data_IF_405979659099
#
_entry.id   IF_405979659099
#
_cell.length_a   1.000
_cell.length_b   1.000
_cell.length_c   1.000
_cell.angle_alpha   90.00
_cell.angle_beta   90.00
_cell.angle_gamma   90.00
#
_symmetry.space_group_name_H-M   'P 1'
#
loop_
_entity.id
_entity.type
_entity.pdbx_description
1 polymer ?
#
# COMPACT_ATOMS: atom_id res chain seq x y z
N UNK A 1 -5.29 -66.95 8.38
CA UNK A 1 -4.73 -66.38 8.13
C UNK A 1 -4.68 -65.44 8.14
N UNK A 2 -4.82 -64.47 8.16
CA UNK A 2 -4.67 -63.48 8.23
C UNK A 2 -4.84 -62.54 8.01
N UNK A 3 -4.74 -62.41 7.98
CA UNK A 3 -5.05 -61.11 8.02
C UNK A 3 -5.14 -60.14 8.20
N UNK A 4 -4.55 -60.02 8.24
CA UNK A 4 -5.09 -59.42 8.04
C UNK A 4 -4.91 -58.22 8.28
N UNK A 5 -4.80 -58.26 8.50
CA UNK A 5 -4.90 -57.37 8.46
C UNK A 5 -4.57 -56.23 8.32
N UNK A 6 -4.60 -55.66 8.45
CA UNK A 6 -4.29 -55.01 8.66
C UNK A 6 -4.46 -53.99 7.61
N UNK A 7 -4.30 -53.72 8.23
CA UNK A 7 -4.13 -52.94 8.05
C UNK A 7 -4.59 -51.76 8.14
N UNK A 8 -4.58 -51.28 8.50
CA UNK A 8 -4.64 -50.46 8.08
C UNK A 8 -5.18 -49.90 8.40
N UNK A 9 -4.22 -48.85 8.86
CA UNK A 9 -4.99 -48.85 8.66
C UNK A 9 -4.12 -47.35 8.55
N UNK A 10 -4.01 -46.54 8.85
CA UNK A 10 -4.14 -46.05 8.31
C UNK A 10 -3.94 -45.10 8.19
N UNK A 11 -4.20 -44.62 7.47
CA UNK A 11 -4.44 -44.07 7.45
C UNK A 11 -4.58 -42.72 7.97
N UNK A 12 -4.75 -42.45 8.39
CA UNK A 12 -5.13 -42.05 8.94
C UNK A 12 -4.68 -40.77 8.89
N UNK A 13 -4.17 -40.44 9.07
CA UNK A 13 -3.55 -39.87 9.33
C UNK A 13 -3.60 -38.58 8.43
N UNK A 14 -3.62 -38.64 7.78
CA UNK A 14 -3.62 -37.42 7.38
C UNK A 14 -4.56 -36.52 7.40
N UNK A 15 -4.73 -36.38 7.29
CA UNK A 15 -5.79 -35.50 7.30
C UNK A 15 -5.11 -34.56 7.87
N UNK A 16 -4.27 -34.03 8.51
CA UNK A 16 -4.16 -33.28 9.53
C UNK A 16 -3.85 -32.37 8.69
N UNK A 17 -3.62 -32.32 8.29
CA UNK A 17 -3.08 -31.02 7.90
C UNK A 17 -3.45 -30.07 8.04
N UNK A 18 -4.00 -29.70 7.75
CA UNK A 18 -4.63 -28.60 6.84
C UNK A 18 -4.64 -27.74 7.50
N UNK A 19 -5.04 -27.84 8.33
CA UNK A 19 -6.08 -27.27 8.88
C UNK A 19 -5.42 -26.00 9.07
N UNK A 20 -4.96 -25.82 8.95
CA UNK A 20 -4.45 -24.88 9.40
C UNK A 20 -3.88 -24.11 8.55
N UNK A 21 -4.60 -23.16 7.65
CA UNK A 21 -4.70 -22.29 7.36
C UNK A 21 -5.16 -21.31 7.66
N UNK A 22 -6.22 -21.58 8.08
CA UNK A 22 -7.14 -21.11 8.31
C UNK A 22 -6.97 -19.67 8.44
N UNK A 23 -6.13 -19.42 8.76
CA UNK A 23 -5.94 -18.60 9.54
C UNK A 23 -6.11 -17.30 8.67
N UNK A 24 -6.72 -17.09 7.66
CA UNK A 24 -7.13 -15.78 7.36
C UNK A 24 -7.68 -15.36 7.92
N UNK A 25 -6.78 -14.31 8.11
CA UNK A 25 -7.31 -12.83 9.13
C UNK A 25 -8.75 -12.11 8.19
N UNK A 26 -9.64 -11.95 8.77
CA UNK A 26 -10.27 -11.54 8.33
C UNK A 26 -9.57 -9.96 8.18
N UNK A 27 -9.95 -9.21 7.97
CA UNK A 27 -9.27 -8.02 7.65
C UNK A 27 -8.71 -7.82 6.24
N UNK A 28 -8.35 -9.00 6.02
CA UNK A 28 -8.14 -8.62 4.33
C UNK A 28 -6.47 -8.15 4.51
N UNK A 29 -5.85 -8.69 3.40
CA UNK A 29 -4.50 -8.45 3.34
C UNK A 29 -4.73 -7.02 2.19
N UNK A 30 -4.00 -5.99 2.36
CA UNK A 30 -4.13 -4.78 1.56
C UNK A 30 -4.01 -4.95 0.21
N UNK A 31 -4.93 -4.29 -0.79
CA UNK A 31 -4.47 -4.51 -2.05
C UNK A 31 -3.00 -4.26 -2.66
N UNK A 32 -2.77 -5.23 -3.08
CA UNK A 32 -1.39 -4.73 -4.13
C UNK A 32 -1.73 -4.99 -5.48
N UNK A 33 -0.75 -3.76 -6.13
CA UNK A 33 -0.73 -3.65 -7.68
C UNK A 33 0.58 -3.87 -7.68
N UNK A 34 0.97 -4.13 -9.40
CA UNK A 34 2.08 -4.53 -10.12
C UNK A 34 2.05 -3.31 -10.92
N UNK A 35 3.20 -2.77 -10.79
CA UNK A 35 3.69 -1.74 -11.09
C UNK A 35 4.99 -1.22 -12.03
N UNK A 36 5.01 -0.49 -13.07
CA UNK A 36 6.18 -0.55 -13.76
C UNK A 36 6.26 0.73 -14.47
N UNK A 37 7.30 1.72 -13.87
CA UNK A 37 6.50 2.77 -13.64
C UNK A 37 8.71 2.94 -13.65
N UNK A 38 8.90 3.46 -15.05
CA UNK A 38 10.48 4.11 -15.03
C UNK A 38 10.75 5.22 -14.49
N UNK A 39 12.11 5.67 -14.21
CA UNK A 39 12.54 6.91 -13.31
C UNK A 39 12.14 7.95 -14.57
N UNK A 40 11.43 9.05 -14.08
CA UNK A 40 10.89 10.07 -14.95
C UNK A 40 10.28 10.77 -14.38
N UNK A 41 9.78 12.66 -15.10
CA UNK A 41 9.71 13.49 -14.04
C UNK A 41 8.25 13.01 -13.11
N UNK A 42 8.65 13.46 -12.16
CA UNK A 42 7.38 13.22 -10.90
C UNK A 42 5.69 13.33 -11.25
N UNK A 43 5.90 14.75 -12.40
CA UNK A 43 3.97 14.59 -13.11
C UNK A 43 3.80 13.59 -13.38
N UNK A 44 4.62 13.10 -14.93
CA UNK A 44 4.45 11.92 -15.37
C UNK A 44 4.30 10.40 -14.56
N UNK A 45 5.05 10.28 -13.75
CA UNK A 45 5.19 8.95 -13.03
C UNK A 45 3.56 8.87 -12.19
N UNK A 46 3.38 10.49 -11.73
CA UNK A 46 2.25 10.28 -11.14
C UNK A 46 1.01 9.58 -11.67
N UNK A 47 0.96 10.12 -13.19
CA UNK A 47 -0.03 9.36 -14.24
C UNK A 47 0.19 8.43 -14.19
N UNK A 48 1.35 7.86 -14.73
CA UNK A 48 1.20 6.33 -14.83
C UNK A 48 1.08 5.76 -13.64
N UNK A 49 1.22 6.06 -13.00
CA UNK A 49 0.77 5.46 -11.21
C UNK A 49 -0.85 4.90 -11.22
N UNK A 50 -1.27 6.53 -11.62
CA UNK A 50 -2.98 6.31 -11.79
C UNK A 50 -3.57 5.33 -12.81
N UNK A 51 -3.06 5.63 -13.70
CA UNK A 51 -3.58 4.26 -14.82
C UNK A 51 -3.14 3.06 -14.02
N UNK A 52 -2.51 2.69 -14.16
CA UNK A 52 -1.62 1.45 -13.44
C UNK A 52 -2.92 1.06 -12.49
N UNK A 53 -3.00 1.52 -10.98
CA UNK A 53 -3.84 1.65 -9.84
C UNK A 53 -5.13 1.37 -10.13
N UNK A 54 -5.50 2.14 -10.79
CA UNK A 54 -7.18 2.73 -11.15
C UNK A 54 -6.99 3.88 -9.94
N UNK A 55 -6.73 4.45 -9.44
CA UNK A 55 -6.68 5.44 -8.66
C UNK A 55 -6.52 6.84 -9.29
N UNK A 56 -7.37 7.65 -8.72
CA UNK A 56 -7.55 9.20 -9.43
C UNK A 56 -6.56 9.80 -8.41
N UNK A 57 -5.26 10.51 -9.26
CA UNK A 57 -4.58 11.29 -8.11
C UNK A 57 -4.21 12.69 -8.77
N UNK A 58 -5.10 13.65 -7.35
CA UNK A 58 -4.97 14.98 -8.06
C UNK A 58 -4.20 15.63 -7.56
N UNK A 59 -3.49 16.73 -8.12
CA UNK A 59 -1.99 17.29 -7.61
C UNK A 59 -2.16 18.93 -8.87
N UNK A 60 -1.20 19.64 -8.36
CA UNK A 60 -1.03 20.78 -8.91
C UNK A 60 0.24 20.54 -9.72
N UNK A 61 0.28 20.76 -11.10
CA UNK A 61 1.76 20.55 -12.02
C UNK A 61 2.64 21.38 -11.19
N UNK A 62 2.49 22.62 -10.56
CA UNK A 62 3.57 23.41 -9.95
C UNK A 62 4.05 22.54 -8.84
N UNK A 63 3.22 21.89 -8.08
CA UNK A 63 4.43 21.02 -7.12
C UNK A 63 5.08 20.35 -7.44
N UNK A 64 4.61 19.32 -8.64
CA UNK A 64 5.62 18.36 -9.36
C UNK A 64 6.91 18.97 -10.48
N UNK A 65 7.02 20.45 -10.82
CA UNK A 65 7.79 20.61 -11.71
C UNK A 65 8.99 20.63 -11.01
N UNK A 66 9.98 19.90 -11.72
CA UNK A 66 11.26 19.84 -12.17
C UNK A 66 11.64 18.49 -11.01
N UNK A 67 10.46 17.95 -10.35
CA UNK A 67 11.07 16.93 -9.74
C UNK A 67 11.43 15.54 -10.48
N UNK A 68 11.89 14.64 -10.13
CA UNK A 68 12.06 13.42 -10.62
C UNK A 68 12.17 12.07 -9.59
N UNK A 69 10.86 11.54 -10.31
CA UNK A 69 10.34 9.81 -9.92
C UNK A 69 11.59 8.86 -9.86
N UNK A 70 11.86 8.07 -8.94
CA UNK A 70 12.54 7.06 -8.67
C UNK A 70 11.79 5.71 -9.85
N UNK A 71 12.53 5.32 -10.34
CA UNK A 71 12.06 3.95 -10.97
C UNK A 71 10.76 3.20 -9.84
N UNK A 72 9.76 2.70 -10.36
CA UNK A 72 9.08 1.90 -9.31
C UNK A 72 8.64 0.47 -10.09
N UNK A 73 9.41 -0.94 -10.04
CA UNK A 73 9.04 -1.55 -10.25
C UNK A 73 8.70 -2.90 -9.65
N UNK A 74 7.46 -3.68 -9.66
CA UNK A 74 7.12 -4.95 -8.31
C UNK A 74 6.13 -4.69 -7.84
N UNK A 75 5.56 -5.48 -7.24
CA UNK A 75 4.29 -5.18 -6.53
C UNK A 75 4.00 -4.24 -5.08
N UNK A 76 3.36 -3.89 -4.76
CA UNK A 76 3.09 -2.69 -3.57
C UNK A 76 1.46 -2.33 -3.51
N UNK A 77 1.79 -1.91 -2.44
CA UNK A 77 0.24 -0.80 -1.84
C UNK A 77 0.26 0.64 -2.53
N UNK A 78 -0.72 0.78 -2.57
CA UNK A 78 -0.37 2.10 -3.05
C UNK A 78 0.04 3.02 -2.15
N UNK A 79 0.21 2.86 -0.78
CA UNK A 79 0.59 4.17 -0.08
C UNK A 79 2.54 3.80 -0.06
N UNK A 80 2.63 2.78 -0.18
CA UNK A 80 3.92 2.29 -0.36
C UNK A 80 4.68 2.58 -1.61
N UNK A 81 3.92 2.44 -2.69
CA UNK A 81 4.23 2.65 -4.21
C UNK A 81 4.41 4.24 -3.96
N UNK A 82 3.88 4.79 -3.35
CA UNK A 82 3.19 6.58 -3.19
C UNK A 82 4.45 6.88 -3.02
N UNK A 83 4.92 6.13 -1.46
CA UNK A 83 6.25 6.95 -0.83
C UNK A 83 7.16 6.80 -1.28
N UNK A 84 7.35 5.62 -1.88
CA UNK A 84 8.63 5.09 -2.77
C UNK A 84 8.57 6.56 -3.86
N UNK A 85 7.16 6.82 -4.77
CA UNK A 85 7.62 7.57 -5.88
C UNK A 85 7.71 9.32 -5.36
N UNK A 86 7.18 9.60 -4.15
CA UNK A 86 7.44 10.85 -3.50
C UNK A 86 8.77 11.05 -2.73
N UNK A 87 9.56 10.01 -2.33
CA UNK A 87 10.69 9.69 -1.80
C UNK A 87 11.29 11.34 -1.88
N UNK A 88 12.26 12.01 -1.52
CA UNK A 88 13.13 12.59 -1.93
C UNK A 88 11.89 14.24 -2.36
N UNK A 89 11.12 13.86 -2.62
CA UNK A 89 10.18 15.32 -3.15
C UNK A 89 9.79 16.17 -2.23
N UNK A 90 9.91 16.28 -1.07
CA UNK A 90 8.94 16.38 0.35
C UNK A 90 7.57 16.69 -0.17
N UNK A 91 6.94 16.17 -0.72
CA UNK A 91 5.41 15.72 -1.30
C UNK A 91 4.52 14.89 -0.43
N UNK A 92 3.61 15.36 0.29
CA UNK A 92 2.91 14.18 0.80
C UNK A 92 1.61 13.82 0.02
N UNK A 93 0.71 13.07 0.27
CA UNK A 93 0.15 12.53 -0.19
C UNK A 93 -1.01 12.27 0.72
N UNK A 94 -2.35 13.09 0.80
CA UNK A 94 -3.23 12.51 1.82
C UNK A 94 -4.71 11.81 1.02
N UNK A 95 -5.22 10.69 1.39
CA UNK A 95 -6.09 9.91 0.85
C UNK A 95 -7.74 10.66 0.71
N UNK A 96 -8.18 11.16 0.01
CA UNK A 96 -9.70 11.85 -0.18
C UNK A 96 -10.87 10.90 0.40
N UNK A 97 -10.51 9.56 -0.56
CA UNK A 97 -11.52 9.03 -0.65
C UNK A 97 -10.87 7.57 -1.53
N UNK A 98 -11.45 6.25 -1.02
CA UNK A 98 -10.70 5.38 -1.48
C UNK A 98 -10.70 4.79 -2.89
N UNK A 99 -10.76 5.82 -4.06
CA UNK A 99 -10.24 5.85 -5.18
C UNK A 99 -9.51 7.27 -5.65
N UNK A 100 -9.37 8.11 -4.48
CA UNK A 100 -8.90 9.30 -4.97
C UNK A 100 -8.15 9.89 -3.74
N UNK A 101 -6.79 10.11 -4.77
CA UNK A 101 -5.43 10.42 -3.37
C UNK A 101 -5.13 12.10 -3.83
N UNK A 102 -5.04 13.10 -2.53
CA UNK A 102 -4.29 14.53 -3.41
C UNK A 102 -2.68 13.95 -2.87
N UNK A 103 -2.10 14.91 -3.88
CA UNK A 103 -0.59 15.25 -3.92
C UNK A 103 0.02 16.21 -3.80
N UNK A 104 0.36 17.06 -2.48
CA UNK A 104 0.46 18.14 -2.15
C UNK A 104 1.32 18.44 -0.93
N UNK A 105 2.07 19.67 -0.63
CA UNK A 105 3.49 20.32 -0.19
C UNK A 105 2.89 20.27 1.20
N UNK A 106 3.82 19.61 1.90
CA UNK A 106 3.45 19.57 3.71
C UNK A 106 3.22 20.94 4.22
N UNK A 107 2.21 21.17 5.30
CA UNK A 107 1.93 22.27 5.50
C UNK A 107 2.10 22.27 7.18
N UNK A 108 2.13 23.38 7.21
CA UNK A 108 2.69 23.42 8.93
C UNK A 108 1.28 22.54 10.24
N UNK A 109 -0.03 22.31 10.00
CA UNK A 109 -0.85 21.83 9.95
C UNK A 109 -0.08 19.97 9.63
N UNK A 110 0.14 19.90 8.93
CA UNK A 110 0.68 18.21 8.88
C UNK A 110 1.73 17.44 9.25
N UNK A 111 2.64 18.36 9.73
CA UNK A 111 3.56 18.52 10.67
C UNK A 111 2.97 17.87 11.73
N UNK A 112 2.20 18.18 12.37
CA UNK A 112 1.79 18.11 13.67
C UNK A 112 1.07 16.56 13.75
N UNK A 113 0.44 15.97 12.74
CA UNK A 113 0.04 14.77 12.23
C UNK A 113 1.19 13.22 13.29
N UNK A 114 2.01 13.58 12.76
CA UNK A 114 3.35 12.84 13.00
C UNK A 114 3.54 12.77 14.20
N UNK A 115 3.23 13.81 15.28
CA UNK A 115 3.47 13.87 16.58
C UNK A 115 2.26 13.57 17.39
N UNK A 116 1.73 12.22 17.64
CA UNK A 116 0.65 11.81 18.23
C UNK A 116 0.54 12.40 19.56
N UNK A 117 0.35 14.01 19.72
CA UNK A 117 0.59 14.57 21.07
C UNK A 117 -1.18 14.98 21.03
N UNK A 118 -1.45 13.66 22.09
CA UNK A 118 -3.09 13.83 22.42
C UNK A 118 -2.98 15.06 22.76
N UNK A 119 -3.85 15.89 22.82
CA UNK A 119 -4.00 17.32 23.64
C UNK A 119 -3.40 18.80 23.39
N UNK A 120 -3.09 18.61 22.22
CA UNK A 120 -3.18 19.91 21.76
C UNK A 120 -4.04 20.11 20.76
N UNK A 121 -5.03 20.36 21.89
CA UNK A 121 -6.43 21.28 20.89
C UNK A 121 -5.73 22.56 20.25
N UNK A 122 -6.34 22.84 18.88
CA UNK A 122 -6.38 24.03 18.70
C UNK A 122 -6.69 25.20 19.39
N UNK A 123 -6.01 26.36 20.04
CA UNK A 123 -6.64 26.99 20.72
C UNK A 123 -7.19 27.59 19.63
N UNK A 124 -8.69 27.64 19.31
CA UNK A 124 -9.24 28.45 18.22
C UNK A 124 -9.32 29.76 19.04
N UNK A 125 -8.63 30.50 18.74
CA UNK A 125 -8.92 31.93 18.74
C UNK A 125 -8.28 32.94 18.07
#
# INVERSE_FOLDING_TARGET
MQVRRNVLPCLCIVAIGWMTHLAAAPGGEPVKYHFKIDSQPLGTALQQFAEQSGIQIIFFSQVTEGLQAPALHGTYTISSALEMLLSGSHLIFRVINPKTIEIRLPTERDSGIFSNRPGSAPDGN
#
